data_IF_172440866028
#
_entry.id   IF_172440866028
#
_cell.length_a   1.000
_cell.length_b   1.000
_cell.length_c   1.000
_cell.angle_alpha   90.00
_cell.angle_beta   90.00
_cell.angle_gamma   90.00
#
_symmetry.space_group_name_H-M   'P 1'
#
loop_
_entity.id
_entity.type
_entity.pdbx_description
1 polymer ?
#
# COMPACT_ATOMS: atom_id res chain seq x y z
N UNK A 1 -49.07 61.07 -6.11
CA UNK A 1 -48.62 60.16 -6.95
C UNK A 1 -46.58 60.13 -6.44
N UNK A 2 -46.48 61.33 -5.86
CA UNK A 2 -44.58 61.57 -5.96
C UNK A 2 -44.11 60.64 -4.87
N UNK A 3 -44.95 60.10 -3.48
CA UNK A 3 -44.03 59.87 -2.51
C UNK A 3 -43.94 57.92 -2.76
N UNK A 4 -44.73 57.52 -3.30
CA UNK A 4 -44.56 56.04 -3.71
C UNK A 4 -43.60 55.78 -4.62
N UNK A 5 -43.07 57.06 -5.61
CA UNK A 5 -42.39 56.12 -6.72
C UNK A 5 -40.77 56.65 -6.10
N UNK A 6 -41.02 57.13 -4.77
CA UNK A 6 -39.38 57.67 -3.98
C UNK A 6 -39.13 56.08 -3.43
N UNK A 7 -39.98 55.49 -3.03
CA UNK A 7 -40.05 53.99 -2.15
C UNK A 7 -39.34 52.95 -2.81
N UNK A 8 -39.76 53.12 -3.93
CA UNK A 8 -39.34 52.00 -5.01
C UNK A 8 -38.14 51.91 -5.45
N UNK A 9 -37.72 53.65 -5.82
CA UNK A 9 -36.16 53.66 -5.79
C UNK A 9 -35.21 53.27 -5.08
N UNK A 10 -35.66 53.28 -3.59
CA UNK A 10 -34.99 52.56 -2.40
C UNK A 10 -34.84 51.44 -2.46
N UNK A 11 -35.83 50.81 -2.10
CA UNK A 11 -35.85 49.29 -2.47
C UNK A 11 -35.38 48.77 -3.34
N UNK A 12 -35.27 49.24 -4.71
CA UNK A 12 -34.56 48.49 -5.62
C UNK A 12 -32.64 48.71 -5.71
N UNK A 13 -32.74 49.97 -4.71
CA UNK A 13 -30.63 50.11 -4.24
C UNK A 13 -30.69 49.55 -3.39
N UNK A 14 -31.87 48.50 -2.30
CA UNK A 14 -31.38 48.13 -1.57
C UNK A 14 -31.45 46.19 -1.99
N UNK A 15 -32.07 46.21 -3.00
CA UNK A 15 -32.07 44.71 -3.36
C UNK A 15 -30.92 44.47 -4.92
N UNK A 16 -30.55 45.42 -5.38
CA UNK A 16 -29.45 45.45 -5.89
C UNK A 16 -27.75 45.32 -4.96
N UNK A 17 -27.89 46.12 -3.55
CA UNK A 17 -26.93 45.89 -2.98
C UNK A 17 -26.81 44.50 -2.47
N UNK A 18 -27.74 43.98 -1.70
CA UNK A 18 -28.16 42.57 -1.20
C UNK A 18 -27.66 41.52 -2.28
N UNK A 19 -28.00 41.69 -3.48
CA UNK A 19 -27.34 41.07 -4.86
C UNK A 19 -26.41 41.08 -5.05
N UNK A 20 -25.49 41.99 -5.02
CA UNK A 20 -24.16 42.05 -5.47
C UNK A 20 -23.27 41.22 -4.25
N UNK A 21 -23.67 41.81 -3.01
CA UNK A 21 -22.98 41.22 -1.51
C UNK A 21 -23.37 39.98 -1.66
N UNK A 22 -24.35 39.38 -2.12
CA UNK A 22 -24.61 37.88 -2.56
C UNK A 22 -23.44 37.42 -3.32
N UNK A 23 -23.44 37.67 -4.59
CA UNK A 23 -22.63 36.89 -5.71
C UNK A 23 -20.88 37.27 -5.29
N UNK A 24 -20.81 38.18 -4.37
CA UNK A 24 -19.03 38.57 -3.52
C UNK A 24 -19.30 37.51 -2.82
N UNK A 25 -20.25 36.74 -1.89
CA UNK A 25 -19.64 35.76 -0.91
C UNK A 25 -19.83 34.46 -1.63
N UNK A 26 -20.11 34.34 -2.75
CA UNK A 26 -20.98 33.22 -3.74
C UNK A 26 -19.30 32.77 -4.13
N UNK A 27 -18.69 34.11 -4.89
CA UNK A 27 -17.00 33.74 -5.41
C UNK A 27 -16.37 33.53 -4.20
N UNK A 28 -16.67 34.33 -3.26
CA UNK A 28 -15.74 33.64 -2.11
C UNK A 28 -15.52 32.17 -1.65
N UNK A 29 -16.70 31.55 -1.51
CA UNK A 29 -16.97 30.33 -1.09
C UNK A 29 -16.39 29.21 -2.24
N UNK A 30 -16.59 29.61 -3.70
CA UNK A 30 -16.23 29.27 -4.42
C UNK A 30 -14.45 29.05 -4.68
N UNK A 31 -14.34 29.97 -4.60
CA UNK A 31 -12.51 30.39 -4.34
C UNK A 31 -12.03 29.74 -3.03
N UNK A 32 -12.47 29.45 -1.87
CA UNK A 32 -11.97 28.86 -0.70
C UNK A 32 -12.32 27.46 -0.70
N UNK A 33 -13.45 26.60 -1.36
CA UNK A 33 -13.64 25.61 -2.09
C UNK A 33 -12.73 24.81 -2.68
N UNK A 34 -11.92 25.70 -3.74
CA UNK A 34 -11.37 25.37 -4.82
C UNK A 34 -9.69 25.44 -4.54
N UNK A 35 -9.71 26.53 -3.66
CA UNK A 35 -8.19 26.91 -3.20
C UNK A 35 -7.57 26.10 -1.86
N UNK A 36 -8.39 25.91 -0.97
CA UNK A 36 -8.00 25.00 0.00
C UNK A 36 -7.86 23.90 -0.20
N UNK A 37 -7.99 22.57 -1.25
CA UNK A 37 -7.49 21.86 -1.41
C UNK A 37 -6.22 21.60 -1.75
N UNK A 38 -5.93 22.31 -2.77
CA UNK A 38 -4.49 22.59 -3.77
C UNK A 38 -3.36 23.08 -2.59
N UNK A 39 -3.91 23.91 -1.37
CA UNK A 39 -3.43 24.86 -0.63
C UNK A 39 -2.56 23.74 -0.04
N UNK A 40 -3.92 22.72 0.70
CA UNK A 40 -3.45 21.58 2.05
C UNK A 40 -2.70 20.38 1.21
N UNK A 41 -2.50 20.74 -0.45
CA UNK A 41 -1.54 19.54 -0.64
C UNK A 41 -0.38 19.75 -1.10
N UNK A 42 -0.59 21.10 -1.39
CA UNK A 42 1.23 21.97 -1.51
C UNK A 42 1.55 21.85 0.10
N UNK A 43 0.86 21.98 1.00
CA UNK A 43 1.79 22.23 2.45
C UNK A 43 1.77 20.55 2.60
N UNK A 44 1.38 19.41 2.36
CA UNK A 44 1.31 17.84 2.89
C UNK A 44 2.51 17.71 2.01
N UNK A 45 3.21 17.69 0.63
CA UNK A 45 3.97 17.84 -0.14
C UNK A 45 5.29 18.26 0.48
N UNK A 46 5.14 19.60 0.73
CA UNK A 46 6.11 20.32 1.09
C UNK A 46 7.29 19.67 3.24
N UNK A 47 5.80 19.02 3.60
CA UNK A 47 6.13 18.44 4.96
C UNK A 47 6.98 16.70 4.00
N UNK A 48 6.13 16.50 3.50
CA UNK A 48 7.09 14.98 3.28
C UNK A 48 8.41 14.98 2.60
N UNK A 49 8.61 16.18 1.60
CA UNK A 49 10.25 16.61 1.25
C UNK A 49 11.07 16.98 2.13
N UNK A 50 10.55 17.43 2.77
CA UNK A 50 11.49 18.12 4.23
C UNK A 50 11.75 16.78 4.90
N UNK A 51 11.33 16.21 5.40
CA UNK A 51 10.70 15.10 6.34
C UNK A 51 11.87 13.75 5.48
N UNK A 52 11.78 13.56 4.33
CA UNK A 52 12.64 12.71 3.14
C UNK A 52 13.97 13.20 3.22
N UNK A 53 14.18 14.80 3.49
CA UNK A 53 15.07 14.81 3.05
C UNK A 53 16.28 15.13 4.75
N UNK A 54 15.69 15.03 5.85
CA UNK A 54 16.29 15.16 7.28
C UNK A 54 16.13 13.46 7.17
N UNK A 55 15.72 12.76 6.48
CA UNK A 55 16.19 11.08 6.68
C UNK A 55 17.28 10.87 5.61
N UNK A 56 17.39 11.35 4.66
CA UNK A 56 18.47 11.24 3.66
C UNK A 56 19.78 11.52 4.55
N UNK A 57 19.67 12.30 5.21
CA UNK A 57 20.85 13.65 5.94
C UNK A 57 21.23 12.56 7.04
N UNK A 58 20.25 12.14 7.59
CA UNK A 58 20.44 11.42 9.47
C UNK A 58 21.21 9.73 8.12
N UNK A 59 21.07 9.15 7.28
CA UNK A 59 21.34 8.10 6.93
C UNK A 59 22.97 8.33 6.37
N UNK A 60 23.14 9.67 5.97
CA UNK A 60 24.78 10.18 5.81
C UNK A 60 25.29 9.85 6.89
N UNK A 61 24.48 10.86 7.67
CA UNK A 61 25.41 10.96 8.91
C UNK A 61 25.87 9.66 9.74
N UNK A 62 24.69 8.91 9.58
CA UNK A 62 24.71 7.31 10.63
C UNK A 62 26.33 6.56 9.61
N UNK A 63 26.21 6.98 8.07
CA UNK A 63 26.91 6.15 7.42
C UNK A 63 28.38 6.45 8.00
N UNK A 64 28.14 8.02 8.06
CA UNK A 64 30.07 8.73 8.44
C UNK A 64 30.51 8.12 9.92
N UNK A 65 29.45 8.07 10.30
CA UNK A 65 29.60 7.79 11.80
C UNK A 65 30.08 6.64 12.09
N UNK A 66 29.53 5.35 11.50
CA UNK A 66 29.56 3.58 10.92
C UNK A 66 31.10 3.51 10.82
N UNK A 67 32.21 4.68 9.53
CA UNK A 67 33.00 5.13 9.41
C UNK A 67 34.23 5.13 10.25
N UNK A 68 34.08 6.16 10.92
CA UNK A 68 34.62 6.47 11.91
C UNK A 68 35.54 5.47 13.01
N UNK A 69 34.53 4.37 13.65
CA UNK A 69 35.26 3.31 14.05
C UNK A 69 34.50 3.38 15.35
N UNK A 70 34.76 2.09 16.52
CA UNK A 70 34.19 1.32 17.35
C UNK A 70 34.26 2.83 18.54
N UNK A 71 33.00 3.32 18.68
CA UNK A 71 33.02 4.21 19.95
C UNK A 71 32.58 5.77 19.69
N UNK A 72 32.28 6.10 18.34
CA UNK A 72 32.26 7.19 17.57
C UNK A 72 30.45 7.44 17.71
N UNK A 73 30.52 8.43 18.66
CA UNK A 73 29.01 9.15 18.84
C UNK A 73 28.99 10.55 18.08
N UNK A 74 27.39 10.71 17.42
CA UNK A 74 27.27 12.08 16.78
C UNK A 74 25.74 12.34 17.65
N UNK A 75 25.85 13.29 17.61
CA UNK A 75 23.94 14.25 17.94
C UNK A 75 23.60 15.15 17.12
N UNK A 76 22.62 14.47 16.57
CA UNK A 76 21.18 15.30 15.30
C UNK A 76 20.47 15.70 15.85
N UNK A 77 20.30 17.33 15.71
CA UNK A 77 19.11 17.47 16.40
C UNK A 77 18.06 17.97 14.70
N UNK A 78 17.06 17.59 15.04
CA UNK A 78 15.70 17.77 13.39
C UNK A 78 14.78 17.83 13.85
N UNK A 79 13.63 18.52 13.25
CA UNK A 79 12.09 18.81 13.65
C UNK A 79 11.05 19.20 12.65
N UNK A 80 10.34 18.01 13.23
CA UNK A 80 9.44 17.10 12.01
C UNK A 80 7.79 18.03 13.00
N UNK A 81 7.12 18.76 12.09
CA UNK A 81 6.24 19.64 12.53
C UNK A 81 4.65 18.57 12.72
N UNK A 82 4.59 17.53 11.50
CA UNK A 82 3.70 17.05 11.44
C UNK A 82 4.01 15.31 11.20
N UNK A 83 2.64 14.40 11.55
CA UNK A 83 2.92 13.57 11.60
C UNK A 83 3.64 13.10 13.18
N UNK A 84 3.73 11.76 13.17
CA UNK A 84 4.21 10.68 14.25
C UNK A 84 5.78 10.02 13.79
N UNK A 85 6.99 10.43 14.87
CA UNK A 85 7.72 9.63 14.97
C UNK A 85 7.73 8.62 16.06
N UNK A 86 8.40 7.01 15.65
CA UNK A 86 8.36 6.22 16.43
C UNK A 86 9.87 5.25 16.31
N UNK A 87 10.08 4.93 16.66
CA UNK A 87 11.48 3.93 16.61
C UNK A 87 11.22 2.23 16.89
N UNK A 88 11.54 1.44 15.98
CA UNK A 88 11.48 0.16 16.47
C UNK A 88 12.28 -0.92 16.00
N UNK A 89 12.81 -1.76 16.08
CA UNK A 89 13.87 -2.92 15.90
C UNK A 89 15.22 -2.12 14.83
N UNK A 90 15.32 -0.72 15.38
CA UNK A 90 16.94 -0.32 14.50
C UNK A 90 16.45 0.23 13.43
N UNK A 91 15.18 0.48 13.33
CA UNK A 91 14.51 1.71 12.60
C UNK A 91 13.58 2.98 13.18
N UNK A 92 13.78 3.99 12.37
CA UNK A 92 13.03 5.07 12.68
C UNK A 92 12.22 5.35 11.72
N UNK A 93 11.16 5.08 11.71
CA UNK A 93 9.86 5.49 11.20
C UNK A 93 8.89 7.09 11.04
N UNK A 94 8.46 7.29 10.33
CA UNK A 94 7.86 8.76 10.39
C UNK A 94 6.64 8.61 9.33
N UNK A 95 5.13 8.61 10.26
CA UNK A 95 4.45 8.37 9.69
C UNK A 95 3.28 9.93 9.65
N UNK A 96 2.70 10.04 8.15
CA UNK A 96 2.00 11.17 8.50
C UNK A 96 0.70 10.68 7.75
N UNK A 97 -0.35 10.36 8.31
CA UNK A 97 -2.47 10.59 7.92
C UNK A 97 -2.30 11.92 7.01
N UNK A 98 -2.61 11.25 5.76
CA UNK A 98 -2.73 13.01 4.87
C UNK A 98 -4.19 12.59 3.56
N UNK A 99 -5.02 13.65 3.56
CA UNK A 99 -6.12 13.12 2.66
C UNK A 99 -4.86 13.59 0.83
N UNK A 100 -3.99 14.14 0.87
CA UNK A 100 -3.43 14.25 -0.26
C UNK A 100 -2.44 13.11 -1.02
N UNK A 101 -2.86 12.90 -2.24
CA UNK A 101 -2.19 11.67 -2.76
C UNK A 101 -0.44 12.28 -3.04
N UNK A 102 0.22 12.05 -1.94
CA UNK A 102 1.94 12.65 -2.42
C UNK A 102 2.75 11.63 -3.09
N UNK A 103 2.61 10.38 -3.30
CA UNK A 103 3.07 9.39 -3.59
C UNK A 103 1.79 8.19 -3.99
N UNK A 104 1.98 7.22 -4.79
CA UNK A 104 1.46 6.84 -5.54
C UNK A 104 0.49 5.51 -4.16
N UNK A 105 -1.07 5.24 -4.59
CA UNK A 105 -1.24 4.06 -3.09
C UNK A 105 -0.88 3.13 -3.66
N UNK A 106 -0.55 2.25 -2.39
CA UNK A 106 -0.14 0.61 -3.02
C UNK A 106 1.50 0.68 -3.27
N UNK A 107 2.31 1.84 -3.11
CA UNK A 107 3.58 1.81 -3.60
C UNK A 107 4.65 1.75 -2.55
N UNK A 108 5.64 0.96 -2.91
CA UNK A 108 6.70 1.24 -1.92
C UNK A 108 8.12 1.23 -2.32
N UNK A 109 9.00 2.28 -2.55
CA UNK A 109 10.01 2.97 -3.24
C UNK A 109 10.73 3.06 -2.04
N UNK A 110 12.32 2.15 -2.47
CA UNK A 110 13.66 2.08 -1.67
C UNK A 110 14.60 3.52 -2.01
N UNK A 111 15.00 4.11 -1.30
CA UNK A 111 16.04 5.52 -1.46
C UNK A 111 17.28 4.98 -0.68
N UNK A 112 18.59 4.19 -0.69
CA UNK A 112 19.45 4.39 -0.15
C UNK A 112 18.58 3.06 1.51
N UNK A 113 18.86 3.41 2.47
CA UNK A 113 18.17 2.99 3.55
C UNK A 113 16.87 3.52 3.85
N UNK A 114 16.44 4.17 2.80
CA UNK A 114 15.37 4.77 3.19
C UNK A 114 13.87 4.33 2.27
N UNK A 115 12.95 3.83 3.35
CA UNK A 115 11.95 3.05 2.38
C UNK A 115 10.45 4.06 2.97
N UNK A 116 10.19 4.84 1.44
CA UNK A 116 9.21 4.85 1.47
C UNK A 116 8.14 4.43 0.63
N UNK A 117 6.63 4.14 1.75
CA UNK A 117 5.73 3.95 1.67
C UNK A 117 4.40 4.44 1.77
N UNK A 118 3.16 4.15 1.04
CA UNK A 118 1.94 4.50 0.78
C UNK A 118 0.72 3.64 0.65
N UNK A 119 0.08 3.60 1.64
CA UNK A 119 -1.07 2.83 2.12
C UNK A 119 -0.51 1.56 1.62
N UNK A 120 0.93 0.81 2.80
CA UNK A 120 1.18 -0.06 2.71
C UNK A 120 1.05 -0.61 3.65
N UNK A 121 -0.31 -1.76 3.30
CA UNK A 121 -0.26 -3.00 4.57
C UNK A 121 -0.71 -4.21 4.05
N UNK A 122 0.56 -4.61 3.96
CA UNK A 122 0.61 -5.94 3.65
C UNK A 122 2.36 -6.30 4.40
N UNK A 123 1.93 -7.66 5.23
CA UNK A 123 2.99 -8.48 6.01
C UNK A 123 3.24 -9.77 5.03
N UNK A 124 4.31 -10.08 4.41
CA UNK A 124 4.71 -11.66 4.51
C UNK A 124 5.41 -12.16 5.63
N UNK A 125 5.54 -13.41 6.02
CA UNK A 125 6.07 -14.20 6.75
C UNK A 125 6.24 -15.76 5.85
N UNK A 126 7.42 -16.10 6.07
CA UNK A 126 7.79 -16.91 5.38
C UNK A 126 8.33 -18.03 6.69
N UNK A 127 7.42 -19.62 6.68
CA UNK A 127 8.33 -20.25 8.03
C UNK A 127 8.72 -21.39 7.14
N UNK A 128 9.12 -22.26 7.78
CA UNK A 128 9.55 -23.80 7.27
C UNK A 128 8.87 -24.32 6.12
N UNK A 129 7.74 -24.06 6.41
CA UNK A 129 6.53 -24.94 5.77
C UNK A 129 5.59 -24.23 4.92
N UNK A 130 5.57 -22.79 5.60
CA UNK A 130 4.37 -21.86 4.68
C UNK A 130 4.72 -20.77 4.32
N UNK A 131 4.55 -20.21 3.29
CA UNK A 131 4.25 -18.86 2.34
C UNK A 131 3.13 -18.44 3.00
N UNK A 132 2.66 -17.22 3.24
CA UNK A 132 1.88 -16.47 4.27
C UNK A 132 1.72 -14.61 3.95
N UNK A 133 0.72 -14.54 3.67
CA UNK A 133 0.73 -12.94 3.28
C UNK A 133 -0.46 -12.28 4.08
N UNK A 134 -0.18 -11.56 4.32
CA UNK A 134 -1.27 -10.64 5.92
C UNK A 134 -1.98 -9.34 5.34
N UNK A 135 -3.11 -8.93 5.04
CA UNK A 135 -3.23 -7.71 5.55
C UNK A 135 -4.60 -7.11 6.52
N UNK A 136 -4.26 -5.87 7.17
CA UNK A 136 -4.83 -5.49 8.41
C UNK A 136 -5.61 -4.75 7.94
N UNK A 137 -6.92 -4.55 8.32
CA UNK A 137 -8.57 -4.06 7.64
C UNK A 137 -9.15 -3.47 8.64
N UNK A 138 -8.78 -2.21 9.54
CA UNK A 138 -9.46 -1.79 10.59
C UNK A 138 -8.99 -2.83 11.74
N UNK A 139 -9.43 -3.35 12.32
CA UNK A 139 -8.76 -4.00 13.32
C UNK A 139 -9.28 -5.55 13.04
N UNK A 140 -9.53 -5.67 12.28
CA UNK A 140 -9.35 -7.14 11.42
C UNK A 140 -7.58 -7.55 10.58
N UNK A 141 -7.99 -8.52 10.98
CA UNK A 141 -6.93 -8.90 9.79
C UNK A 141 -7.16 -10.15 8.98
N UNK A 142 -7.17 -10.10 7.53
CA UNK A 142 -6.93 -11.17 6.66
C UNK A 142 -5.79 -11.71 6.63
N UNK A 143 -5.66 -13.24 6.31
CA UNK A 143 -4.20 -14.06 5.93
C UNK A 143 -4.63 -15.12 5.06
N UNK A 144 -3.92 -14.69 3.94
CA UNK A 144 -3.22 -16.29 2.76
C UNK A 144 -2.24 -17.05 3.35
N UNK A 145 -2.66 -18.22 3.34
CA UNK A 145 -1.22 -19.24 3.61
C UNK A 145 -0.78 -20.01 2.61
N UNK A 146 0.11 -20.79 2.02
CA UNK A 146 0.22 -21.29 1.05
C UNK A 146 1.15 -22.31 1.80
N UNK A 147 1.07 -24.03 1.19
CA UNK A 147 2.02 -24.69 1.25
C UNK A 147 3.64 -24.26 0.63
N UNK A 148 4.39 -24.59 1.23
CA UNK A 148 6.07 -24.25 1.13
C UNK A 148 6.56 -25.49 0.19
N UNK A 149 6.15 -25.60 -1.04
CA UNK A 149 6.50 -26.96 -1.88
C UNK A 149 8.04 -26.80 -2.90
N UNK A 150 9.17 -27.21 -2.73
CA UNK A 150 10.16 -27.28 -3.45
C UNK A 150 11.23 -26.16 -3.42
N UNK A 151 11.75 -26.15 -4.75
CA UNK A 151 12.45 -24.16 -4.26
C UNK A 151 13.46 -24.32 -5.86
N UNK A 152 13.87 -23.52 -6.97
CA UNK A 152 13.88 -23.56 -8.00
C UNK A 152 15.07 -24.31 -8.39
N UNK A 153 15.73 -24.53 -7.32
CA UNK A 153 17.14 -25.82 -7.05
C UNK A 153 16.90 -26.92 -7.14
N UNK A 154 15.66 -27.37 -6.82
CA UNK A 154 14.99 -28.52 -6.42
C UNK A 154 13.46 -28.82 -6.44
N UNK A 155 12.75 -29.00 -7.79
CA UNK A 155 11.67 -29.11 -8.33
C UNK A 155 10.96 -30.73 -7.53
N UNK A 156 9.90 -30.36 -6.75
CA UNK A 156 8.89 -31.27 -5.70
C UNK A 156 7.88 -31.49 -6.75
N UNK A 157 7.12 -32.94 -6.87
CA UNK A 157 5.56 -33.69 -7.43
C UNK A 157 4.63 -32.85 -6.36
N UNK A 158 3.72 -32.11 -6.79
CA UNK A 158 2.91 -31.57 -6.02
C UNK A 158 1.90 -31.81 -6.94
N UNK A 159 0.30 -31.63 -6.32
CA UNK A 159 -1.27 -31.27 -7.07
C UNK A 159 -1.28 -29.76 -6.62
N UNK A 160 -1.82 -28.85 -7.50
CA UNK A 160 -2.39 -27.41 -7.28
C UNK A 160 -2.94 -27.73 -6.27
N UNK A 161 -3.96 -28.57 -5.79
CA UNK A 161 -4.69 -28.35 -4.89
C UNK A 161 -4.25 -28.60 -3.74
N UNK A 162 -3.43 -29.01 -3.53
CA UNK A 162 -2.50 -28.50 -1.97
C UNK A 162 -1.74 -27.36 -1.66
N UNK A 163 -1.66 -26.39 -3.04
CA UNK A 163 -0.90 -25.25 -2.59
C UNK A 163 -1.58 -24.22 -1.60
N UNK A 164 -3.59 -23.81 -1.90
CA UNK A 164 -3.73 -23.20 -0.51
C UNK A 164 -3.79 -23.90 0.61
N UNK A 165 -2.78 -23.74 1.70
CA UNK A 165 -2.72 -24.26 3.08
C UNK A 165 -4.18 -24.01 3.81
N UNK A 166 -4.25 -22.31 3.86
CA UNK A 166 -5.65 -21.67 4.86
C UNK A 166 -5.85 -20.49 4.48
N UNK A 167 -7.24 -20.16 4.64
CA UNK A 167 -7.28 -18.41 4.62
C UNK A 167 -8.58 -18.38 5.70
N UNK A 168 -7.46 -17.23 6.54
CA UNK A 168 -8.38 -16.49 7.61
C UNK A 168 -8.79 -15.23 7.75
N UNK A 169 -9.73 -15.04 8.46
CA UNK A 169 -9.95 -13.77 8.53
C UNK A 169 -10.67 -13.49 10.21
N UNK A 170 -9.64 -12.52 10.92
CA UNK A 170 -9.85 -12.51 12.03
C UNK A 170 -9.48 -13.45 12.73
N UNK A 171 -8.82 -14.59 12.53
CA UNK A 171 -7.95 -15.87 12.76
C UNK A 171 -8.98 -16.67 13.31
N UNK A 172 -10.06 -16.58 12.37
CA UNK A 172 -11.12 -17.22 12.08
C UNK A 172 -10.45 -18.14 10.78
N UNK A 173 -10.30 -19.40 10.60
CA UNK A 173 -10.44 -20.25 9.64
C UNK A 173 -11.29 -20.53 8.52
N UNK A 174 -11.55 -20.14 6.99
CA UNK A 174 -12.34 -20.32 6.03
C UNK A 174 -12.70 -21.83 5.85
N UNK A 175 -13.27 -23.15 5.82
CA UNK A 175 -13.53 -23.30 5.42
C UNK A 175 -13.55 -23.95 4.00
N UNK A 176 -13.14 -24.56 3.30
CA UNK A 176 -13.34 -24.92 1.82
C UNK A 176 -11.97 -25.82 0.80
N UNK A 177 -12.45 -26.76 0.57
CA UNK A 177 -11.63 -27.31 -1.09
C UNK A 177 -11.08 -25.86 -2.33
N UNK A 178 -10.12 -25.97 -2.38
CA UNK A 178 -9.35 -25.06 -3.43
C UNK A 178 -8.84 -25.73 -4.69
N UNK A 179 -9.53 -25.93 -5.77
CA UNK A 179 -8.89 -26.62 -6.98
C UNK A 179 -8.96 -25.83 -7.79
N UNK A 180 -7.73 -26.26 -8.75
CA UNK A 180 -7.67 -25.26 -9.73
C UNK A 180 -7.07 -25.92 -11.12
N UNK A 181 -7.65 -26.23 -12.43
CA UNK A 181 -7.39 -26.79 -13.51
C UNK A 181 -7.59 -25.84 -14.50
N UNK A 182 -6.35 -26.01 -15.54
CA UNK A 182 -6.69 -25.76 -17.10
C UNK A 182 -7.84 -26.33 -18.02
N UNK A 183 -8.48 -25.97 -18.22
CA UNK A 183 -9.74 -26.39 -19.03
C UNK A 183 -10.09 -27.38 -18.54
N UNK A 184 -10.43 -27.91 -17.74
CA UNK A 184 -11.17 -28.83 -16.65
C UNK A 184 -9.81 -30.30 -17.12
N UNK A 185 -8.64 -30.15 -17.29
CA UNK A 185 -8.04 -31.27 -17.70
C UNK A 185 -7.15 -31.75 -16.39
N UNK A 186 -7.30 -33.39 -15.73
CA UNK A 186 -6.74 -33.94 -15.04
C UNK A 186 -5.09 -33.75 -14.74
N UNK A 187 -4.78 -33.56 -15.76
CA UNK A 187 -3.24 -33.70 -16.28
C UNK A 187 -2.39 -31.99 -16.04
N UNK A 188 -3.59 -31.54 -16.04
CA UNK A 188 -2.64 -30.11 -15.60
C UNK A 188 -2.47 -29.90 -14.15
N UNK A 189 -3.50 -30.66 -13.05
CA UNK A 189 -3.38 -30.25 -11.96
C UNK A 189 -2.28 -31.18 -11.32
N UNK A 190 -1.25 -31.78 -12.23
CA UNK A 190 -0.61 -32.78 -11.07
C UNK A 190 0.96 -32.41 -12.29
N UNK A 191 2.04 -32.41 -11.66
CA UNK A 191 3.05 -32.10 -11.96
C UNK A 191 4.07 -31.80 -11.13
N UNK A 192 5.42 -31.10 -11.55
CA UNK A 192 6.68 -31.00 -10.59
C UNK A 192 6.35 -29.82 -10.74
N UNK A 193 7.53 -29.02 -9.72
CA UNK A 193 7.55 -27.80 -9.49
C UNK A 193 7.68 -27.13 -8.18
N UNK A 194 7.61 -25.96 -8.11
CA UNK A 194 8.48 -24.92 -6.31
C UNK A 194 6.84 -24.02 -6.46
N UNK A 195 7.16 -23.57 -5.57
CA UNK A 195 6.69 -22.03 -4.90
C UNK A 195 7.74 -21.11 -4.47
N UNK A 196 7.44 -20.22 -4.26
CA UNK A 196 8.03 -18.79 -3.88
C UNK A 196 7.21 -17.76 -3.96
N UNK A 197 7.98 -16.89 -3.17
CA UNK A 197 7.34 -15.69 -2.26
C UNK A 197 7.95 -14.28 -3.17
N UNK A 198 7.34 -13.37 -3.16
CA UNK A 198 7.41 -12.03 -3.94
C UNK A 198 7.22 -10.89 -2.74
N UNK A 199 7.52 -10.10 -2.21
CA UNK A 199 9.46 -10.39 -1.83
C UNK A 199 9.22 -11.47 -0.75
N UNK A 200 10.56 -12.37 -1.08
CA UNK A 200 11.02 -13.08 -0.25
C UNK A 200 11.03 -12.79 1.66
N UNK A 201 11.14 -13.96 2.02
CA UNK A 201 11.03 -13.65 3.73
C UNK A 201 9.95 -12.90 4.06
N UNK A 202 10.55 -12.26 5.64
CA UNK A 202 9.22 -11.45 6.62
C UNK A 202 9.72 -10.66 6.41
N UNK A 203 8.69 -9.84 5.36
CA UNK A 203 8.74 -8.21 5.06
C UNK A 203 7.18 -7.48 5.85
N UNK A 204 7.02 -6.36 6.01
CA UNK A 204 5.97 -5.49 6.71
C UNK A 204 5.82 -4.68 5.67
N UNK A 205 4.69 -3.82 5.54
CA UNK A 205 4.54 -2.77 5.05
C UNK A 205 4.74 -2.61 3.53
N UNK A 206 4.34 -3.51 3.20
CA UNK A 206 4.25 -3.42 1.29
C UNK A 206 3.05 -3.56 0.90
N UNK A 207 3.16 -2.74 -0.04
CA UNK A 207 1.96 -2.15 -1.08
C UNK A 207 1.01 -3.34 -1.73
N UNK A 208 1.97 -4.27 -1.71
CA UNK A 208 1.10 -5.96 -2.54
C UNK A 208 2.26 -6.96 -1.84
N UNK A 209 1.84 -8.35 -1.77
CA UNK A 209 2.74 -9.43 -1.99
C UNK A 209 2.18 -10.43 -2.98
N UNK A 210 2.92 -11.31 -3.44
CA UNK A 210 2.63 -12.41 -4.27
C UNK A 210 3.27 -13.20 -4.05
N UNK A 211 3.15 -14.76 -3.93
CA UNK A 211 2.91 -16.42 -3.97
C UNK A 211 2.72 -16.83 -5.45
N UNK A 212 4.13 -17.44 -6.33
CA UNK A 212 4.16 -17.62 -7.10
C UNK A 212 4.17 -19.11 -7.32
N UNK A 213 3.05 -20.28 -7.51
CA UNK A 213 3.52 -21.88 -7.85
C UNK A 213 3.61 -21.93 -9.23
N UNK A 214 4.73 -22.59 -9.42
CA UNK A 214 5.32 -22.77 -10.35
C UNK A 214 5.45 -24.74 -10.89
N UNK A 215 4.56 -24.67 -12.28
CA UNK A 215 3.53 -25.70 -12.09
C UNK A 215 4.17 -26.33 -13.80
N UNK A 216 4.51 -27.95 -14.07
CA UNK A 216 5.29 -28.61 -15.00
C UNK A 216 4.74 -29.35 -14.51
N UNK A 217 3.05 -29.80 -15.42
CA UNK A 217 2.36 -30.74 -15.64
C UNK A 217 2.36 -31.55 -17.37
N UNK A 218 1.97 -32.71 -17.22
CA UNK A 218 2.05 -33.22 -17.94
C UNK A 218 1.08 -32.47 -19.33
N UNK A 219 -0.03 -31.69 -19.44
CA UNK A 219 -0.53 -30.92 -20.13
C UNK A 219 -0.50 -29.22 -20.31
N UNK A 220 0.25 -29.13 -19.81
CA UNK A 220 1.13 -27.66 -19.99
C UNK A 220 1.82 -27.40 -18.69
N UNK A 221 2.99 -26.31 -18.90
CA UNK A 221 4.00 -25.58 -18.22
C UNK A 221 3.49 -24.38 -17.78
N UNK A 222 2.98 -23.65 -16.00
CA UNK A 222 2.53 -22.49 -16.64
C UNK A 222 2.86 -21.97 -14.54
N UNK A 223 2.31 -20.91 -14.70
CA UNK A 223 2.59 -19.88 -13.26
C UNK A 223 0.84 -19.56 -12.37
N UNK A 224 0.87 -20.48 -11.11
CA UNK A 224 -0.60 -19.57 -10.88
C UNK A 224 0.10 -18.51 -9.54
N UNK A 225 -0.40 -17.41 -9.94
CA UNK A 225 0.32 -15.88 -9.45
C UNK A 225 -0.90 -15.50 -8.47
N UNK A 226 -0.54 -15.82 -7.00
CA UNK A 226 -1.65 -15.09 -5.87
C UNK A 226 -1.00 -14.06 -5.68
N UNK A 227 -1.81 -12.81 -5.30
CA UNK A 227 -1.56 -11.20 -5.06
C UNK A 227 -2.62 -11.08 -3.86
N UNK A 228 -1.72 -10.58 -2.84
CA UNK A 228 -2.78 -9.76 -1.74
C UNK A 228 -2.47 -8.31 -1.68
N UNK A 229 -2.99 -7.68 -1.88
CA UNK A 229 -2.59 -5.83 -1.94
C UNK A 229 -2.84 -5.16 -0.86
N UNK A 230 -2.48 -3.88 -0.33
CA UNK A 230 -3.11 -3.68 0.88
C UNK A 230 -4.50 -3.24 1.50
N UNK A 231 -4.56 -3.43 2.27
CA UNK A 231 -6.21 -3.42 2.31
C UNK A 231 -7.42 -4.48 2.08
N UNK A 232 -6.59 -5.26 1.72
CA UNK A 232 -7.84 -6.13 0.82
C UNK A 232 -7.89 -7.08 1.32
N UNK A 233 -9.49 -7.65 1.78
CA UNK A 233 -9.97 -8.67 2.35
C UNK A 233 -10.14 -9.47 1.11
N UNK A 234 -9.31 -10.09 0.09
CA UNK A 234 -9.13 -11.07 -1.13
C UNK A 234 -7.80 -11.08 -1.51
N UNK A 235 -8.17 -12.26 -2.10
CA UNK A 235 -6.56 -12.58 -2.95
C UNK A 235 -7.19 -12.83 -4.52
N UNK A 236 -6.23 -12.41 -5.11
CA UNK A 236 -6.30 -12.58 -6.70
C UNK A 236 -5.52 -13.37 -7.31
N UNK A 237 -5.89 -14.44 -7.96
CA UNK A 237 -5.37 -15.18 -8.39
C UNK A 237 -5.51 -15.28 -10.33
N UNK A 238 -4.23 -15.38 -10.58
CA UNK A 238 -4.33 -15.58 -11.99
C UNK A 238 -2.94 -16.23 -12.88
N UNK A 239 -3.83 -17.28 -14.02
CA UNK A 239 -2.79 -17.96 -14.45
C UNK A 239 -1.72 -16.60 -15.10
N UNK A 240 -0.52 -17.02 -15.52
CA UNK A 240 0.66 -17.05 -15.81
C UNK A 240 1.49 -17.68 -17.16
N UNK A 241 2.14 -17.37 -18.21
CA UNK A 241 3.16 -18.16 -18.65
C UNK A 241 2.78 -19.49 -19.16
N UNK A 242 2.12 -19.41 -19.74
CA UNK A 242 1.07 -21.07 -20.09
C UNK A 242 1.60 -21.21 -21.45
N UNK A 243 2.48 -22.32 -21.24
CA UNK A 243 3.18 -23.46 -22.61
C UNK A 243 2.43 -24.56 -22.92
N UNK A 244 1.71 -24.78 -23.80
CA UNK A 244 0.83 -25.96 -23.86
C UNK A 244 1.95 -26.86 -24.36
N UNK A 245 2.39 -28.41 -23.52
CA UNK A 245 3.29 -29.50 -24.22
C UNK A 245 2.42 -29.95 -25.57
#
# INVERSE_FOLDING_TARGET
>A
MKSKQKSQKKAQVWVSAIIYTLVAILALVLILNTGIPILTELKDRAVFEKVKEIMLDMDEHITEIASQGIGSQSSVSFEVKDGEISFDNNQMIWEIETKSEIISPRTRTKIGNLIIASNANVRTIETSNHFIMESYILNDTFRFAVNKLGSSGSLVSYNVSDVVANISYNGDNMDGDFKFSLNDEPTSMNGTGYIEMIPSGNNSNLGSARIIAHMNSEFANYDLVFTLGSFADFVTVNIKNIEIN
#
